data_IF_964116620266
#
_entry.id   IF_964116620266
#
_cell.length_a   1.000
_cell.length_b   1.000
_cell.length_c   1.000
_cell.angle_alpha   90.00
_cell.angle_beta   90.00
_cell.angle_gamma   90.00
#
_symmetry.space_group_name_H-M   'P 1'
#
loop_
_entity.id
_entity.type
_entity.pdbx_description
1 polymer ?
#
# COMPACT_ATOMS: atom_id res chain seq x y z
N UNK A 1 0.87 5.81 22.17
CA UNK A 1 1.58 4.93 22.67
C UNK A 1 2.80 4.44 21.86
N UNK A 2 4.16 4.83 22.00
CA UNK A 2 5.31 4.60 21.37
C UNK A 2 5.86 3.57 22.53
N UNK A 3 7.04 2.74 22.08
CA UNK A 3 7.99 3.09 21.26
C UNK A 3 8.51 1.87 20.11
N UNK A 4 8.95 2.49 18.94
CA UNK A 4 10.57 1.32 18.86
C UNK A 4 11.79 2.24 18.18
N UNK A 5 12.55 1.81 19.35
CA UNK A 5 13.90 2.77 19.24
C UNK A 5 14.65 1.82 17.62
N UNK A 6 15.20 2.26 17.25
CA UNK A 6 16.32 1.30 16.21
C UNK A 6 17.09 2.34 16.01
N UNK A 7 18.33 2.17 16.90
CA UNK A 7 19.64 2.86 16.64
C UNK A 7 20.54 1.58 15.66
N UNK A 8 20.96 2.28 14.81
CA UNK A 8 21.95 1.75 14.05
C UNK A 8 22.16 0.69 12.84
N UNK A 9 21.26 0.99 11.60
CA UNK A 9 21.69 0.23 10.40
C UNK A 9 22.33 1.65 9.24
N UNK A 10 23.67 1.17 8.87
CA UNK A 10 24.59 2.35 8.23
C UNK A 10 23.44 2.33 6.51
N UNK A 11 23.15 3.37 5.65
CA UNK A 11 22.95 2.89 4.66
C UNK A 11 21.30 3.21 3.88
N UNK A 12 20.52 3.59 4.65
CA UNK A 12 19.11 3.34 4.09
C UNK A 12 18.98 5.20 3.70
N UNK A 13 18.73 5.87 2.58
CA UNK A 13 18.72 6.99 2.93
C UNK A 13 17.23 7.04 3.54
N UNK A 14 17.09 8.34 4.50
CA UNK A 14 16.11 8.27 5.29
C UNK A 14 15.01 9.39 4.28
N UNK A 15 14.13 8.71 3.90
CA UNK A 15 13.58 9.55 3.34
C UNK A 15 12.20 10.11 4.08
N UNK A 16 11.96 11.29 4.91
CA UNK A 16 11.10 12.27 5.47
C UNK A 16 10.06 12.45 4.33
N UNK A 17 8.83 11.77 4.54
CA UNK A 17 7.50 12.20 3.92
C UNK A 17 7.26 13.67 4.39
N UNK A 18 7.00 14.43 3.98
CA UNK A 18 6.76 15.91 4.51
C UNK A 18 5.26 15.99 3.60
N UNK A 19 3.87 16.40 4.20
CA UNK A 19 2.42 16.88 3.39
C UNK A 19 3.09 18.43 2.95
N UNK A 20 2.63 18.26 1.70
CA UNK A 20 2.19 19.43 0.95
C UNK A 20 1.26 19.58 0.36
N UNK A 21 0.58 21.14 0.15
CA UNK A 21 -0.72 21.51 -0.99
C UNK A 21 -0.44 22.29 -2.09
N UNK A 22 -0.38 21.75 -2.72
CA UNK A 22 -0.60 22.68 -4.35
C UNK A 22 -1.28 23.95 -4.11
N UNK A 23 -0.71 25.03 -4.61
CA UNK A 23 -1.88 25.84 -4.88
C UNK A 23 -1.38 26.82 -5.83
N UNK A 24 -2.38 26.94 -7.04
CA UNK A 24 -1.59 28.17 -7.92
C UNK A 24 -0.18 27.72 -8.68
N UNK A 25 0.44 26.48 -8.61
CA UNK A 25 1.53 25.99 -9.12
C UNK A 25 2.81 26.00 -8.12
N UNK A 26 2.62 26.21 -7.10
CA UNK A 26 3.42 26.28 -6.07
C UNK A 26 3.49 25.18 -5.00
N UNK A 27 4.02 24.57 -5.01
CA UNK A 27 3.90 23.24 -3.13
C UNK A 27 3.98 24.47 -1.74
N UNK A 28 2.90 24.40 -1.22
CA UNK A 28 3.40 24.91 0.37
C UNK A 28 2.98 24.04 1.00
N UNK A 29 4.25 23.31 1.83
CA UNK A 29 3.84 22.64 2.94
C UNK A 29 3.24 22.99 3.95
N UNK A 30 2.37 21.62 4.50
CA UNK A 30 1.56 22.30 5.95
C UNK A 30 2.19 21.79 7.40
N UNK A 31 3.86 20.93 7.09
CA UNK A 31 4.74 21.59 8.15
C UNK A 31 5.80 22.12 7.90
N UNK A 32 6.51 22.59 9.39
CA UNK A 32 7.83 23.84 9.14
C UNK A 32 8.73 22.43 8.84
N UNK A 33 9.28 23.51 7.84
CA UNK A 33 10.45 22.91 6.77
C UNK A 33 11.55 23.79 7.24
N UNK A 34 12.28 23.19 7.62
CA UNK A 34 13.78 23.35 8.23
C UNK A 34 14.62 23.41 6.93
N UNK A 35 14.46 23.58 5.98
CA UNK A 35 15.59 23.04 4.90
C UNK A 35 16.71 24.63 4.94
N UNK A 36 18.10 24.59 3.96
CA UNK A 36 18.90 25.38 4.05
C UNK A 36 18.22 26.20 2.92
N UNK A 37 18.83 27.31 2.47
CA UNK A 37 18.71 27.97 1.47
C UNK A 37 19.44 27.17 -0.12
N UNK A 38 18.97 27.30 -0.75
CA UNK A 38 20.28 26.34 -1.89
C UNK A 38 19.94 24.85 -1.60
N UNK A 39 19.41 24.57 -0.70
CA UNK A 39 19.34 22.96 -1.01
C UNK A 39 18.21 21.70 -1.71
N UNK A 40 18.99 21.36 -2.42
CA UNK A 40 18.44 20.65 -3.05
C UNK A 40 17.48 19.47 -2.92
N UNK A 41 15.91 19.39 -2.92
CA UNK A 41 15.31 18.60 -2.72
C UNK A 41 14.27 17.55 -3.75
N UNK A 42 14.48 16.60 -3.32
CA UNK A 42 13.09 15.69 -4.68
C UNK A 42 12.05 15.42 -4.57
N UNK A 43 11.00 15.73 -5.34
CA UNK A 43 9.76 15.22 -5.47
C UNK A 43 9.18 14.51 -5.57
N UNK A 44 8.47 13.50 -5.10
CA UNK A 44 8.11 12.03 -5.49
C UNK A 44 6.42 12.15 -5.63
N UNK A 45 5.90 12.30 -6.66
CA UNK A 45 4.15 11.91 -6.94
C UNK A 45 3.91 10.79 -6.42
N UNK A 46 2.98 10.21 -6.08
CA UNK A 46 1.99 9.08 -6.18
C UNK A 46 0.97 9.13 -6.65
N UNK A 47 0.62 8.83 -8.15
CA UNK A 47 -0.03 9.21 -8.76
C UNK A 47 -1.29 8.06 -8.62
N UNK A 48 -1.57 7.31 -7.95
CA UNK A 48 -2.35 6.78 -7.32
C UNK A 48 -3.93 7.66 -7.64
N UNK A 49 -4.69 7.14 -8.11
CA UNK A 49 -6.08 7.89 -8.21
C UNK A 49 -6.33 7.82 -6.92
N UNK A 50 -6.59 9.20 -6.69
CA UNK A 50 -7.51 9.26 -4.72
C UNK A 50 -8.61 8.91 -5.12
N UNK A 51 -9.04 7.34 -4.95
CA UNK A 51 -10.38 6.80 -5.39
C UNK A 51 -10.95 7.73 -4.22
N UNK A 52 -12.01 8.06 -4.10
CA UNK A 52 -13.30 8.63 -3.12
C UNK A 52 -13.50 7.42 -2.45
N UNK A 53 -14.00 7.59 -1.06
CA UNK A 53 -14.58 5.92 -0.66
C UNK A 53 -15.65 5.43 -1.47
N UNK A 54 -16.29 6.56 -1.91
CA UNK A 54 -17.67 5.79 -2.59
C UNK A 54 -17.08 5.19 -3.79
N UNK A 55 -16.13 5.65 -4.37
CA UNK A 55 -15.29 4.69 -5.62
C UNK A 55 -14.99 3.80 -5.41
N UNK A 56 -14.50 3.53 -3.88
CA UNK A 56 -13.50 2.53 -3.99
C UNK A 56 -14.65 1.20 -3.54
N UNK A 57 -15.80 1.72 -2.83
CA UNK A 57 -16.74 1.07 -2.31
C UNK A 57 -17.67 0.31 -3.90
N UNK A 58 -17.33 1.08 -4.59
CA UNK A 58 -18.31 0.63 -6.44
C UNK A 58 -17.27 -0.62 -6.65
N UNK A 59 -16.23 -0.19 -6.93
CA UNK A 59 -15.01 -0.99 -7.74
C UNK A 59 -15.15 -2.34 -6.55
N UNK A 60 -15.29 -2.25 -5.08
CA UNK A 60 -15.40 -3.65 -4.59
C UNK A 60 -17.04 -4.41 -4.51
N UNK A 61 -17.72 -3.53 -4.78
CA UNK A 61 -19.15 -4.19 -5.36
C UNK A 61 -19.13 -4.80 -6.81
N UNK A 62 -18.24 -4.00 -7.61
CA UNK A 62 -18.72 -4.34 -8.99
C UNK A 62 -17.73 -5.73 -9.46
N UNK A 63 -16.58 -6.43 -8.49
CA UNK A 63 -15.68 -7.67 -8.41
C UNK A 63 -16.38 -8.55 -7.49
N UNK A 64 -17.11 -7.86 -6.69
CA UNK A 64 -17.88 -9.19 -5.97
C UNK A 64 -18.66 -10.04 -6.13
N UNK A 65 -18.23 -11.63 -5.88
CA UNK A 65 -18.66 -12.82 -6.84
C UNK A 65 -18.82 -12.55 -7.95
N UNK A 66 -17.59 -12.13 -9.12
CA UNK A 66 -16.92 -12.30 -10.07
C UNK A 66 -16.32 -13.64 -10.61
N UNK A 67 -16.36 -14.13 -8.92
CA UNK A 67 -15.36 -15.85 -9.22
C UNK A 67 -17.03 -17.41 -9.01
N UNK A 68 -17.98 -16.41 -9.01
CA UNK A 68 -19.16 -17.87 -8.83
C UNK A 68 -19.66 -18.33 -10.45
N UNK A 69 -19.11 -19.40 -10.13
CA UNK A 69 -19.62 -20.40 -11.35
C UNK A 69 -17.75 -20.28 -12.00
N UNK A 70 -16.94 -19.87 -11.69
CA UNK A 70 -15.41 -20.07 -12.41
C UNK A 70 -14.34 -21.08 -11.49
N UNK A 71 -14.99 -20.82 -10.60
CA UNK A 71 -14.43 -21.91 -9.77
C UNK A 71 -15.22 -22.80 -9.12
N UNK A 72 -14.85 -24.50 -8.98
CA UNK A 72 -15.35 -25.04 -8.11
C UNK A 72 -14.84 -25.06 -6.87
N UNK A 73 -16.00 -24.38 -5.97
CA UNK A 73 -15.80 -24.21 -4.47
C UNK A 73 -15.51 -25.05 -3.80
N UNK A 74 -16.24 -26.55 -3.74
CA UNK A 74 -16.43 -27.99 -3.09
C UNK A 74 -14.74 -28.61 -3.33
N UNK A 75 -14.31 -28.19 -4.34
CA UNK A 75 -12.85 -28.81 -4.78
C UNK A 75 -11.63 -28.33 -3.75
N UNK A 76 -12.07 -26.70 -4.27
CA UNK A 76 -10.77 -25.66 -3.75
C UNK A 76 -10.66 -25.82 -2.46
N UNK A 77 -12.52 -26.36 -1.11
CA UNK A 77 -11.94 -26.08 -0.04
C UNK A 77 -11.43 -27.53 0.41
N UNK A 78 -11.57 -28.63 -0.32
CA UNK A 78 -10.93 -29.73 -0.05
C UNK A 78 -9.61 -30.06 -0.15
N UNK A 79 -8.93 -29.47 -1.19
CA UNK A 79 -7.50 -29.24 -1.32
C UNK A 79 -7.11 -28.06 0.04
N UNK A 80 -7.50 -27.14 0.54
CA UNK A 80 -7.31 -26.19 1.44
C UNK A 80 -6.85 -26.93 2.74
N UNK A 81 -7.74 -27.87 3.04
CA UNK A 81 -8.07 -28.78 4.25
C UNK A 81 -7.48 -29.92 3.87
N UNK A 82 -6.77 -30.67 2.94
CA UNK A 82 -5.50 -31.45 2.76
C UNK A 82 -4.08 -30.81 2.86
N UNK A 83 -4.28 -29.36 2.23
CA UNK A 83 -3.07 -29.21 2.25
C UNK A 83 -2.34 -28.67 3.96
N UNK A 84 -3.59 -28.23 4.47
CA UNK A 84 -3.75 -27.84 6.28
C UNK A 84 -3.04 -29.13 7.10
N UNK A 85 -3.71 -30.25 6.41
CA UNK A 85 -3.48 -31.77 7.07
C UNK A 85 -1.73 -31.88 6.63
N UNK A 86 -1.40 -31.63 5.85
CA UNK A 86 -0.24 -31.70 5.29
C UNK A 86 0.63 -31.13 5.88
N UNK A 87 0.42 -30.22 6.31
CA UNK A 87 1.30 -28.94 6.74
C UNK A 87 2.42 -28.18 5.62
N UNK A 88 1.59 -28.08 4.79
CA UNK A 88 2.33 -27.29 3.58
C UNK A 88 2.10 -25.80 3.01
N UNK A 89 2.88 -25.27 3.05
CA UNK A 89 2.57 -23.82 2.36
C UNK A 89 1.68 -24.18 1.17
N UNK A 90 0.94 -23.15 0.75
CA UNK A 90 -0.31 -22.92 -0.54
C UNK A 90 0.83 -23.18 -1.77
N UNK A 91 0.27 -24.03 -2.35
CA UNK A 91 0.86 -24.25 -4.24
C UNK A 91 0.72 -23.22 -4.86
N UNK A 92 2.05 -22.72 -5.51
CA UNK A 92 2.00 -21.44 -6.05
C UNK A 92 1.89 -22.35 -7.34
N UNK A 93 0.61 -22.01 -8.77
CA UNK A 93 0.27 -22.07 -9.65
C UNK A 93 1.11 -21.74 -10.55
N UNK A 94 1.74 -22.82 -11.82
CA UNK A 94 2.21 -22.58 -12.94
C UNK A 94 1.52 -22.43 -13.99
#
# INVERSE_FOLDING_TARGET
MFPVSLEDSEGAAMYRTINAKFVNGVLVPLEELRLSEGQEVRISLDDKPLLTAEEKLERLKSSAGAWKGKIDGDALIRQIYEDRRRGLPPLEDE
#
